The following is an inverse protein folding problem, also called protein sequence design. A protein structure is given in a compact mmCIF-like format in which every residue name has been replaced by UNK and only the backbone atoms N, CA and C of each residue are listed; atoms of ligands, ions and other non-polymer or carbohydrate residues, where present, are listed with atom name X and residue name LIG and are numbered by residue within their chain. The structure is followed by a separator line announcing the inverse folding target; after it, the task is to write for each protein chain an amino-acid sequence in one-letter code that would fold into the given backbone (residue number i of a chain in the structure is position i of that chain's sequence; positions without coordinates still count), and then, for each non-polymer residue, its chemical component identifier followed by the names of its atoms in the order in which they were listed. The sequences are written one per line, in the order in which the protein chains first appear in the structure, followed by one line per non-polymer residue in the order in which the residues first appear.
data_IF_942238431912
#
_entry.id   IF_942238431912
#
_cell.length_a   1.000
_cell.length_b   1.000
_cell.length_c   1.000
_cell.angle_alpha   90.00
_cell.angle_beta   90.00
_cell.angle_gamma   90.00
#
_symmetry.space_group_name_H-M   'P 1'
#
loop_
_entity.id
_entity.type
_entity.pdbx_description
1 polymer ?
#
# COMPACT_ATOMS: atom_id res chain seq x y z
N UNK A 1 -21.08 0.85 8.71
CA UNK A 1 -20.38 1.83 7.38
C UNK A 1 -21.28 1.43 6.81
N UNK A 2 -21.14 2.98 6.07
CA UNK A 2 -22.11 3.20 4.72
C UNK A 2 -20.45 2.61 3.75
N UNK A 3 -20.38 3.19 2.70
CA UNK A 3 -19.20 3.30 1.94
C UNK A 3 -17.79 3.78 2.16
N UNK A 4 -16.99 3.34 1.66
CA UNK A 4 -15.70 3.66 1.70
C UNK A 4 -14.37 3.27 0.17
N UNK A 5 -13.89 4.92 0.70
CA UNK A 5 -12.32 4.36 -1.33
C UNK A 5 -11.72 4.11 -0.09
N UNK A 6 -11.23 2.95 -0.94
CA UNK A 6 -9.47 2.13 -0.30
C UNK A 6 -8.53 2.90 -1.33
N UNK A 7 -7.00 2.51 -0.35
CA UNK A 7 -6.49 2.60 -1.32
C UNK A 7 -5.86 1.27 -1.07
N UNK A 8 -5.21 0.49 -2.38
CA UNK A 8 -4.94 -0.58 -2.06
C UNK A 8 -2.87 -0.95 -2.39
N UNK A 9 -2.54 -1.21 -1.38
CA UNK A 9 -1.00 -1.75 -1.76
C UNK A 9 -0.68 -2.04 -3.00
N UNK A 10 0.70 -2.36 -3.57
CA UNK A 10 1.10 -2.99 -4.47
C UNK A 10 1.26 -4.81 -4.55
N UNK A 11 1.13 -5.45 -5.57
CA UNK A 11 0.55 -6.77 -5.30
C UNK A 11 1.38 -7.72 -4.95
N UNK A 12 3.08 -7.01 -4.33
CA UNK A 12 3.78 -7.80 -3.61
C UNK A 12 3.55 -7.44 -2.06
N UNK A 13 3.31 -6.12 -1.74
CA UNK A 13 3.02 -5.17 -0.37
C UNK A 13 1.84 -5.91 -0.04
N UNK A 14 0.87 -6.54 -0.72
CA UNK A 14 -0.71 -6.65 -0.36
C UNK A 14 -0.27 -8.11 -0.26
N UNK A 15 0.62 -9.21 -1.08
CA UNK A 15 0.36 -10.27 -0.58
C UNK A 15 1.27 -10.49 0.97
N UNK A 16 2.05 -10.02 1.47
CA UNK A 16 2.98 -9.87 2.37
C UNK A 16 2.12 -9.50 3.81
N UNK A 17 1.71 -8.36 3.74
CA UNK A 17 0.28 -7.87 4.37
C UNK A 17 -0.75 -8.54 4.59
N UNK A 18 -1.23 -8.98 3.53
CA UNK A 18 -2.48 -10.18 3.55
C UNK A 18 -1.69 -11.42 4.16
N UNK A 19 -0.84 -12.02 4.29
CA UNK A 19 -0.38 -13.08 5.09
C UNK A 19 0.27 -12.29 6.58
N UNK A 20 0.45 -11.72 6.93
CA UNK A 20 0.52 -10.99 7.82
C UNK A 20 -0.29 -10.63 8.52
N UNK A 21 -1.72 -10.61 8.59
CA UNK A 21 -2.70 -10.34 8.98
C UNK A 21 -4.03 -11.66 9.20
N UNK A 22 -3.04 -12.56 8.78
CA UNK A 22 -3.37 -13.96 9.00
C UNK A 22 -3.25 -14.44 10.02
N UNK A 23 -1.91 -14.17 11.06
CA UNK A 23 -1.90 -14.43 12.19
C UNK A 23 -2.62 -13.68 13.53
N UNK A 24 -2.58 -15.38 14.05
CA UNK A 24 -3.44 -15.37 15.81
C UNK A 24 -2.58 -16.18 16.55
N UNK A 25 -2.91 -15.26 17.65
CA UNK A 25 -2.15 -16.08 18.92
C UNK A 25 -2.76 -17.09 19.47
N UNK A 26 -1.44 -17.85 19.35
CA UNK A 26 -1.82 -19.79 19.60
C UNK A 26 -2.44 -19.91 20.92
N UNK A 27 -2.17 -19.25 22.07
CA UNK A 27 -2.07 -20.08 23.24
C UNK A 27 -3.88 -18.48 24.12
N UNK A 28 -4.79 -18.72 23.35
CA UNK A 28 -5.93 -18.25 24.17
C UNK A 28 -6.87 -19.37 24.84
N UNK A 29 -6.93 -18.96 26.31
CA UNK A 29 -8.07 -19.76 27.14
C UNK A 29 -9.45 -18.94 26.28
N UNK A 30 -9.81 -17.83 25.22
CA UNK A 30 -11.09 -17.88 25.10
C UNK A 30 -10.84 -18.75 23.50
N UNK A 31 -12.16 -19.59 23.71
CA UNK A 31 -12.82 -20.12 22.29
C UNK A 31 -12.01 -19.50 20.79
N UNK A 32 -11.52 -19.93 19.98
CA UNK A 32 -11.28 -19.97 18.89
C UNK A 32 -12.70 -19.11 18.04
N UNK A 33 -13.43 -19.68 18.30
CA UNK A 33 -15.42 -19.31 18.13
C UNK A 33 -15.68 -18.07 18.33
N UNK A 34 -15.21 -17.58 20.14
CA UNK A 34 -15.64 -16.39 20.43
C UNK A 34 -14.92 -15.09 19.83
N UNK A 35 -13.81 -15.23 19.18
CA UNK A 35 -12.82 -14.37 19.07
C UNK A 35 -13.36 -13.51 17.37
N UNK A 36 -13.21 -12.20 17.96
CA UNK A 36 -13.83 -11.32 16.38
C UNK A 36 -12.65 -11.01 15.80
N UNK A 37 -11.89 -11.93 14.99
CA UNK A 37 -10.66 -11.50 13.88
C UNK A 37 -11.17 -11.99 12.36
N UNK A 38 -12.20 -10.88 11.91
CA UNK A 38 -12.69 -10.82 10.17
C UNK A 38 -11.59 -10.65 9.61
N UNK A 39 -11.55 -11.38 8.37
CA UNK A 39 -10.19 -11.09 7.32
C UNK A 39 -11.25 -9.93 6.39
N UNK A 40 -10.12 -8.81 6.10
CA UNK A 40 -10.08 -7.71 5.11
C UNK A 40 -8.65 -7.69 4.33
N UNK A 41 -9.12 -6.93 3.50
CA UNK A 41 -7.57 -6.76 2.78
C UNK A 41 -6.98 -5.49 3.14
N UNK A 42 -5.54 -5.55 3.07
CA UNK A 42 -4.76 -4.45 3.60
C UNK A 42 -5.34 -3.15 2.47
N UNK A 43 -5.50 -2.36 3.44
CA UNK A 43 -5.57 -0.59 2.57
C UNK A 43 -5.86 0.39 3.57
N UNK A 44 -5.20 1.70 2.52
CA UNK A 44 -5.56 2.80 3.08
C UNK A 44 -6.82 3.08 3.11
N UNK A 45 -7.42 4.13 4.06
CA UNK A 45 -9.10 4.24 3.92
C UNK A 45 -8.72 5.97 3.67
N UNK A 46 -8.91 6.37 2.00
CA UNK A 46 -9.13 7.62 2.00
C UNK A 46 -10.22 8.21 2.11
N UNK A 47 -11.29 8.09 2.06
CA UNK A 47 -12.79 8.38 2.48
C UNK A 47 -13.92 7.26 2.87
N UNK A 48 -14.53 7.90 3.89
CA UNK A 48 -16.03 7.09 3.77
C UNK A 48 -17.01 7.63 3.89
N UNK A 49 -18.02 7.52 3.77
CA UNK A 49 -19.55 8.25 3.56
C UNK A 49 -20.45 7.60 3.72
N UNK A 50 -21.71 7.83 3.89
CA UNK A 50 -22.73 7.03 4.94
C UNK A 50 -23.60 6.17 3.11
N UNK A 51 -23.65 7.17 2.26
CA UNK A 51 -25.02 7.23 1.28
C UNK A 51 -24.37 7.29 0.07
N UNK A 52 -24.65 5.81 -0.88
CA UNK A 52 -23.45 5.73 -2.02
C UNK A 52 -24.65 6.80 -3.11
N UNK A 53 -24.25 7.75 -3.93
CA UNK A 53 -25.83 8.55 -5.13
C UNK A 53 -25.26 7.56 -6.18
N UNK A 54 -26.23 7.51 -7.12
CA UNK A 54 -26.16 6.97 -8.45
C UNK A 54 -25.60 7.24 -9.19
N UNK A 55 -25.35 9.10 -9.05
CA UNK A 55 -24.10 9.65 -10.29
C UNK A 55 -22.79 9.04 -9.76
N UNK A 56 -22.02 8.45 -8.57
CA UNK A 56 -20.90 8.64 -7.83
C UNK A 56 -20.31 7.45 -9.13
N UNK A 57 -19.34 8.18 -9.44
CA UNK A 57 -18.65 6.95 -10.10
C UNK A 57 -16.73 7.11 -10.33
N UNK A 58 -16.32 6.17 -9.53
CA UNK A 58 -14.61 6.06 -9.55
C UNK A 58 -13.52 6.97 -10.52
N UNK A 59 -14.19 6.87 -11.99
CA UNK A 59 -13.54 6.96 -13.20
C UNK A 59 -13.94 8.00 -13.04
N UNK A 60 -14.53 9.16 -12.81
CA UNK A 60 -14.84 10.16 -12.72
C UNK A 60 -13.42 10.92 -11.90
N UNK A 61 -13.23 10.53 -10.75
CA UNK A 61 -11.59 11.11 -10.18
C UNK A 61 -10.76 11.82 -10.98
N UNK A 62 -10.41 13.00 -11.19
CA UNK A 62 -9.23 13.42 -11.59
C UNK A 62 -8.01 13.01 -11.20
N UNK A 63 -7.07 11.67 -11.73
CA UNK A 63 -6.17 11.07 -11.18
C UNK A 63 -4.57 11.32 -12.36
N UNK A 64 -5.01 12.05 -13.22
CA UNK A 64 -4.02 12.53 -14.38
C UNK A 64 -2.92 13.26 -13.72
N UNK A 65 -1.21 13.12 -14.32
CA UNK A 65 -0.44 13.61 -13.36
C UNK A 65 -0.12 13.39 -12.20
N UNK A 66 -0.96 12.83 -11.39
CA UNK A 66 -0.72 12.53 -9.90
C UNK A 66 0.21 10.81 -10.15
N UNK A 67 1.38 11.60 -9.04
CA UNK A 67 2.63 10.36 -8.97
C UNK A 67 2.11 9.36 -8.53
N UNK A 68 2.98 8.27 -8.25
CA UNK A 68 2.21 7.31 -7.61
C UNK A 68 2.36 7.61 -5.69
N UNK A 69 1.28 6.88 -5.27
CA UNK A 69 1.05 7.13 -3.64
C UNK A 69 2.13 6.50 -2.93
N UNK A 70 3.47 6.59 -2.24
CA UNK A 70 3.99 6.14 -1.90
C UNK A 70 4.14 6.39 -0.55
N UNK A 71 4.49 5.58 0.62
CA UNK A 71 4.47 5.82 2.49
C UNK A 71 5.60 4.57 2.72
N UNK A 72 6.12 5.36 3.95
CA UNK A 72 6.69 4.08 4.89
C UNK A 72 6.02 4.12 6.22
N UNK A 73 6.01 3.03 6.56
CA UNK A 73 5.29 2.56 7.97
C UNK A 73 6.34 3.09 9.37
N UNK A 74 5.93 3.69 9.94
CA UNK A 74 6.67 4.73 11.03
C UNK A 74 6.38 3.84 11.99
N UNK A 75 5.40 3.39 13.13
CA UNK A 75 4.77 3.14 14.12
C UNK A 75 3.44 2.02 13.59
N UNK A 76 3.47 1.33 15.04
CA UNK A 76 2.23 0.53 15.17
C UNK A 76 1.58 1.24 16.26
N UNK A 77 -0.06 1.20 16.05
CA UNK A 77 -0.78 2.12 16.85
C UNK A 77 -1.59 0.98 17.90
N UNK A 78 -1.44 0.42 19.23
CA UNK A 78 -2.65 0.00 19.47
C UNK A 78 -3.89 0.53 20.06
N UNK A 79 -5.40 0.75 19.52
CA UNK A 79 -6.59 1.27 19.98
C UNK A 79 -7.20 0.27 21.12
N UNK A 80 -8.29 1.31 21.43
CA UNK A 80 -9.06 0.96 22.23
C UNK A 80 -10.61 0.72 21.90
N UNK A 81 -10.69 0.12 20.54
CA UNK A 81 -11.84 0.21 19.96
C UNK A 81 -11.77 -0.97 18.80
N UNK A 82 -12.75 -1.35 17.93
CA UNK A 82 -12.53 -2.74 17.50
C UNK A 82 -11.88 -2.11 15.80
N UNK A 83 -12.49 -1.50 15.38
CA UNK A 83 -11.95 -0.69 14.50
C UNK A 83 -10.22 -0.31 14.39
N UNK A 84 -9.97 0.02 15.63
CA UNK A 84 -8.82 0.91 15.79
C UNK A 84 -8.20 -0.44 16.57
N UNK A 85 -7.95 -1.78 16.83
CA UNK A 85 -7.66 -2.82 17.55
C UNK A 85 -5.70 -2.59 17.15
N UNK A 86 -5.83 -2.68 15.89
CA UNK A 86 -4.56 -2.50 15.86
C UNK A 86 -4.01 -2.03 14.15
N UNK A 87 -3.54 -0.83 14.48
CA UNK A 87 -3.30 -0.02 12.60
C UNK A 87 -1.70 0.15 12.49
N UNK A 88 -1.45 0.66 11.68
CA UNK A 88 -0.01 1.31 11.15
C UNK A 88 -0.02 2.39 11.28
N UNK A 89 0.52 3.37 11.26
CA UNK A 89 0.90 5.03 10.68
C UNK A 89 1.59 5.05 9.73
N UNK A 90 0.94 5.34 8.83
CA UNK A 90 1.91 5.65 7.45
C UNK A 90 2.63 6.91 7.68
N UNK A 91 4.34 6.96 7.40
CA UNK A 91 4.40 8.36 7.01
C UNK A 91 4.08 8.46 5.35
N UNK A 92 3.79 9.59 5.33
CA UNK A 92 3.51 9.99 3.73
C UNK A 92 4.68 10.12 3.27
N UNK A 93 5.50 9.99 2.62
CA UNK A 93 6.68 9.60 1.85
C UNK A 93 6.63 10.82 0.73
N UNK A 94 5.80 10.40 -0.09
CA UNK A 94 5.08 11.61 -1.28
C UNK A 94 3.57 10.89 -1.85
N UNK A 95 3.08 12.13 -2.44
CA UNK A 95 1.79 12.25 -3.21
C UNK A 95 0.77 11.40 -2.77
N UNK A 96 0.78 10.68 -1.29
CA UNK A 96 -0.70 10.26 -0.65
C UNK A 96 -1.94 11.34 -0.74
N UNK A 97 -1.34 12.83 -0.40
CA UNK A 97 -2.30 14.26 0.19
C UNK A 97 -2.82 14.47 -1.31
N UNK A 98 -2.27 14.38 -2.14
CA UNK A 98 -2.70 14.93 -3.42
C UNK A 98 -3.74 14.09 -4.08
N UNK A 99 -3.60 12.37 -3.86
CA UNK A 99 -4.71 11.54 -4.16
C UNK A 99 -5.84 11.52 -3.12
N UNK A 100 -5.78 11.43 -1.65
CA UNK A 100 -6.91 11.62 -1.02
C UNK A 100 -7.25 13.02 -1.33
N UNK A 101 -7.03 14.54 -1.81
CA UNK A 101 -7.29 15.70 -1.74
C UNK A 101 -8.24 15.42 -3.31
N UNK A 102 -7.93 14.89 -4.65
CA UNK A 102 -8.94 14.32 -5.62
C UNK A 102 -10.04 13.90 -5.68
N UNK A 103 -9.71 12.98 -4.57
CA UNK A 103 -11.40 11.77 -4.17
C UNK A 103 -12.13 12.63 -3.13
N UNK A 104 -11.52 13.51 -2.13
CA UNK A 104 -12.68 14.03 -1.53
C UNK A 104 -12.87 15.62 -2.30
N UNK A 105 -12.43 16.01 -3.23
CA UNK A 105 -12.51 17.12 -4.13
C UNK A 105 -13.72 16.51 -4.79
N UNK A 106 -13.79 15.42 -5.58
CA UNK A 106 -14.95 14.85 -5.52
C UNK A 106 -16.05 14.45 -5.33
N UNK A 107 -15.68 14.07 -4.02
CA UNK A 107 -17.23 13.86 -2.93
C UNK A 107 -17.55 15.19 -3.04
N UNK A 108 -17.11 16.11 -2.24
CA UNK A 108 -17.63 17.92 -2.28
C UNK A 108 -18.42 18.02 -3.69
N UNK A 109 -17.61 18.11 -4.68
CA UNK A 109 -18.73 18.65 -6.04
C UNK A 109 -19.79 17.51 -6.03
N UNK A 110 -19.91 16.39 -5.43
CA UNK A 110 -21.22 15.63 -5.96
C UNK A 110 -22.13 15.94 -4.14
N UNK A 111 -21.64 17.02 -3.35
CA UNK A 111 -22.31 17.36 -2.41
C UNK A 111 -22.40 15.56 -1.09
N UNK A 112 -21.71 14.96 -1.72
CA UNK A 112 -21.36 13.55 -0.24
C UNK A 112 -20.58 14.18 0.66
N UNK A 113 -21.09 13.91 1.82
CA UNK A 113 -20.62 14.46 3.13
C UNK A 113 -19.40 12.96 3.48
N UNK A 114 -18.50 13.42 3.79
CA UNK A 114 -17.36 12.35 4.07
C UNK A 114 -16.45 12.52 4.78
N UNK A 115 -16.34 11.48 5.96
CA UNK A 115 -14.89 11.54 6.96
C UNK A 115 -13.94 10.94 6.38
N UNK A 116 -12.82 11.00 6.90
CA UNK A 116 -11.58 10.25 7.14
C UNK A 116 -10.80 10.86 8.26
N UNK A 117 -10.70 9.42 9.32
CA UNK A 117 -9.80 9.98 10.28
C UNK A 117 -8.28 9.28 10.16
N UNK A 118 -7.44 10.15 10.64
CA UNK A 118 -6.27 9.53 10.97
C UNK A 118 -5.61 9.11 9.82
N UNK A 119 -5.73 10.09 8.23
CA UNK A 119 -4.79 9.83 7.09
C UNK A 119 -3.60 9.86 7.52
N UNK A 120 -2.41 9.26 6.97
CA UNK A 120 -2.50 8.13 6.48
C UNK A 120 -2.44 6.94 7.52
N UNK A 121 -3.53 6.26 7.65
CA UNK A 121 -3.20 4.78 8.24
C UNK A 121 -3.66 3.80 7.93
N UNK A 122 -3.45 2.57 8.33
CA UNK A 122 -3.79 1.13 7.81
C UNK A 122 -4.09 0.26 8.31
N UNK A 123 -5.41 -0.05 9.13
CA UNK A 123 -5.49 -1.60 10.14
C UNK A 123 -5.06 -2.98 9.36
N UNK A 124 -4.13 -3.14 10.76
CA UNK A 124 -3.97 -4.90 10.05
C UNK A 124 -4.89 -5.59 11.00
N UNK A 125 -5.68 -5.56 12.21
CA UNK A 125 -6.43 -6.49 12.92
C UNK A 125 -7.12 -5.47 13.39
N UNK A 126 -8.81 -5.89 13.57
CA UNK A 126 -9.77 -5.48 13.91
C UNK A 126 -9.70 -7.12 15.07
N UNK A 127 -10.42 -6.35 16.26
CA UNK A 127 -10.13 -7.52 17.25
C UNK A 127 -11.23 -6.58 18.46
N UNK A 128 -12.64 -7.15 19.18
CA UNK A 128 -13.71 -6.50 20.18
C UNK A 128 -13.12 -6.94 21.42
N UNK A 129 -12.49 -7.68 21.62
CA UNK A 129 -12.10 -8.26 22.86
C UNK A 129 -10.37 -7.51 23.45
N UNK A 130 -11.01 -6.61 24.16
CA UNK A 130 -10.10 -5.81 25.01
C UNK A 130 -8.65 -6.44 25.03
N UNK A 131 -8.67 -7.42 25.66
CA UNK A 131 -7.67 -8.53 26.18
C UNK A 131 -6.55 -8.88 25.29
N UNK A 132 -7.61 -9.42 24.34
CA UNK A 132 -6.60 -9.89 23.03
C UNK A 132 -6.05 -9.36 21.92
N UNK A 133 -6.28 -7.77 22.14
CA UNK A 133 -5.68 -6.67 21.59
C UNK A 133 -4.03 -6.69 21.96
N UNK A 134 -3.91 -6.44 23.08
CA UNK A 134 -2.78 -5.97 24.14
C UNK A 134 -2.32 -7.38 23.75
N UNK A 135 -2.42 -8.63 24.06
CA UNK A 135 -2.02 -9.97 23.35
C UNK A 135 -1.60 -10.34 22.43
N UNK A 136 -2.04 -9.66 21.00
CA UNK A 136 -2.05 -9.80 19.56
C UNK A 136 -0.52 -8.96 19.43
N UNK A 137 -0.76 -7.74 19.79
CA UNK A 137 0.71 -6.54 19.84
C UNK A 137 1.95 -7.35 20.25
N UNK A 138 1.78 -7.73 21.57
CA UNK A 138 2.74 -8.35 22.40
C UNK A 138 3.45 -9.45 21.40
N UNK A 139 2.77 -10.44 21.02
CA UNK A 139 2.97 -11.35 20.67
C UNK A 139 3.16 -11.52 19.50
N UNK A 140 2.59 -10.57 18.23
CA UNK A 140 3.87 -9.63 16.76
C UNK A 140 4.92 -9.52 17.05
N UNK A 141 5.24 -8.63 18.42
CA UNK A 141 6.65 -8.20 18.41
C UNK A 141 7.70 -8.77 19.55
N UNK A 142 6.96 -10.07 19.98
CA UNK A 142 8.06 -11.41 20.80
C UNK A 142 8.60 -11.99 19.58
N UNK A 143 7.92 -12.26 18.74
CA UNK A 143 7.77 -13.36 17.35
C UNK A 143 8.77 -12.54 16.10
N UNK A 144 8.95 -11.39 16.61
CA UNK A 144 9.28 -10.42 15.29
C UNK A 144 9.18 -10.36 14.36
N UNK A 145 7.45 -10.71 14.20
CA UNK A 145 6.57 -9.51 12.87
C UNK A 145 6.10 -7.98 13.20
N UNK A 146 6.89 -7.80 13.99
CA UNK A 146 6.82 -5.98 13.79
C UNK A 146 7.91 -5.57 14.75
N UNK A 147 8.85 -5.08 13.95
CA UNK A 147 9.88 -4.73 14.14
C UNK A 147 10.65 -2.87 14.04
N UNK A 148 11.29 -2.20 14.61
CA UNK A 148 11.72 -0.63 14.47
C UNK A 148 11.18 -0.36 15.17
N UNK A 149 11.57 1.08 15.60
CA UNK A 149 11.47 2.60 15.95
C UNK A 149 11.34 3.24 14.74
N UNK A 150 10.49 3.82 14.60
CA UNK A 150 10.46 4.93 13.25
C UNK A 150 10.65 4.32 11.83
N UNK A 151 11.22 3.59 11.89
CA UNK A 151 11.44 2.50 10.23
C UNK A 151 10.70 1.36 10.29
N UNK A 152 9.56 0.83 10.63
CA UNK A 152 8.63 -0.15 11.18
C UNK A 152 9.01 -1.26 9.81
N UNK A 153 9.27 -2.43 10.59
CA UNK A 153 9.48 -3.47 9.26
C UNK A 153 8.60 -4.37 9.36
N UNK A 154 7.54 -5.14 8.76
CA UNK A 154 6.60 -5.87 8.97
C UNK A 154 7.13 -7.35 8.51
N UNK A 155 6.42 -7.95 9.48
CA UNK A 155 7.12 -9.88 8.82
C UNK A 155 6.21 -10.58 8.76
N UNK A 156 5.74 -10.93 7.60
CA UNK A 156 4.75 -12.34 8.05
C UNK A 156 5.17 -13.57 7.84
N UNK A 157 6.71 -13.59 7.12
CA UNK A 157 7.39 -14.69 7.84
C UNK A 157 9.21 -14.27 7.06
N UNK A 158 10.16 -15.14 8.03
CA UNK A 158 10.95 -14.76 7.70
C UNK A 158 12.01 -14.30 6.12
N UNK A 159 11.07 -14.66 5.13
CA UNK A 159 11.13 -14.60 3.64
C UNK A 159 10.26 -13.07 3.46
N UNK A 160 9.40 -12.83 3.77
CA UNK A 160 8.60 -12.13 3.53
C UNK A 160 8.15 -10.50 4.24
N UNK A 161 9.27 -9.44 4.13
CA UNK A 161 9.45 -8.29 4.58
C UNK A 161 8.86 -7.36 3.78
N UNK A 162 7.72 -6.54 4.30
CA UNK A 162 7.70 -5.23 3.96
C UNK A 162 7.79 -3.97 5.06
N UNK A 163 7.94 -2.45 4.57
CA UNK A 163 8.55 -1.61 5.01
C UNK A 163 7.66 0.05 4.81
N UNK A 164 7.15 -0.54 3.63
CA UNK A 164 6.21 0.37 2.56
C UNK A 164 5.07 0.24 2.36
N UNK A 165 4.22 1.10 1.84
CA UNK A 165 3.18 1.25 0.93
C UNK A 165 3.50 2.06 0.09
N UNK A 166 3.26 0.99 -1.01
CA UNK A 166 2.88 1.66 -2.63
C UNK A 166 1.11 1.70 -3.29
N UNK A 167 0.73 2.46 -3.26
CA UNK A 167 -0.90 2.23 -3.52
C UNK A 167 -1.01 2.20 -5.15
N UNK A 168 -1.10 1.11 -5.55
CA UNK A 168 -1.38 0.21 -6.94
C UNK A 168 -2.84 0.64 -7.61
N UNK A 169 -3.82 0.67 -6.95
CA UNK A 169 -4.86 0.92 -6.89
C UNK A 169 -6.11 1.76 -6.01
N UNK A 170 -7.43 2.09 -6.86
CA UNK A 170 -8.61 2.67 -5.85
C UNK A 170 -9.69 1.62 -5.96
N UNK A 171 -10.43 1.29 -4.75
CA UNK A 171 -11.12 0.80 -5.14
C UNK A 171 -12.25 1.02 -4.02
N UNK A 172 -14.21 1.52 -4.65
CA UNK A 172 -15.08 1.66 -4.01
C UNK A 172 -15.34 0.04 -3.58
N UNK A 173 -15.73 0.30 -2.18
CA UNK A 173 -16.15 -0.52 -1.25
C UNK A 173 -17.71 -0.47 -0.76
N UNK A 174 -18.64 -1.78 -0.48
CA UNK A 174 -19.50 -1.33 0.34
C UNK A 174 -19.28 -2.07 1.52
N UNK A 175 -19.60 -0.85 2.61
CA UNK A 175 -19.30 -1.89 3.86
C UNK A 175 -20.58 -1.29 5.10
N UNK A 176 -21.38 -1.47 4.30
CA UNK A 176 -23.14 -1.40 5.20
C UNK A 176 -23.45 -3.06 5.63
N UNK A 177 -22.68 -3.78 5.46
CA UNK A 177 -22.52 -5.02 6.21
C UNK A 177 -21.17 -5.16 7.24
N UNK A 178 -21.69 -6.47 8.02
CA UNK A 178 -20.04 -6.75 8.72
C UNK A 178 -18.87 -7.03 7.72
N UNK A 179 -17.71 -6.82 8.64
CA UNK A 179 -16.56 -6.78 8.09
C UNK A 179 -16.08 -7.93 6.73
N UNK A 180 -16.50 -9.22 7.51
CA UNK A 180 -16.42 -10.48 6.69
C UNK A 180 -17.16 -10.46 5.83
N UNK A 181 -18.01 -9.37 5.08
CA UNK A 181 -19.37 -9.47 4.06
C UNK A 181 -19.10 -7.62 2.87
N UNK A 182 -17.58 -7.04 3.99
CA UNK A 182 -17.20 -5.90 3.14
C UNK A 182 -16.72 -6.88 1.36
N UNK A 183 -17.03 -5.86 0.35
CA UNK A 183 -16.89 -6.41 -0.96
C UNK A 183 -16.64 -5.19 -2.29
N UNK A 184 -15.49 -4.98 -2.98
CA UNK A 184 -15.40 -4.27 -3.56
C UNK A 184 -16.16 -3.92 -4.68
N UNK A 185 -16.59 -3.16 -5.15
CA UNK A 185 -17.72 -2.66 -6.12
C UNK A 185 -17.16 -2.02 -7.13
N UNK A 186 -16.27 -1.53 -7.28
CA UNK A 186 -15.09 -1.03 -8.61
C UNK A 186 -13.82 -0.93 -8.47
N UNK A 187 -13.17 -1.09 -9.13
CA UNK A 187 -11.53 -0.81 -8.71
C UNK A 187 -11.10 0.15 -10.58
N UNK A 188 -9.75 0.70 -9.79
CA UNK A 188 -9.32 1.38 -10.58
C UNK A 188 -7.80 1.35 -10.05
N UNK A 189 -7.03 1.25 -11.37
CA UNK A 189 -5.52 1.06 -11.32
C UNK A 189 -4.89 2.38 -11.41
N UNK A 190 -3.88 3.05 -10.30
CA UNK A 190 -3.19 3.86 -10.54
C UNK A 190 -1.81 3.55 -11.17
N UNK A 191 -1.76 2.62 -11.30
CA UNK A 191 -0.39 1.61 -12.40
C UNK A 191 -0.46 2.03 -14.01
N UNK A 192 0.40 3.15 -14.29
CA UNK A 192 -0.43 3.24 -16.20
C UNK A 192 0.04 2.00 -16.72
N UNK A 193 -0.91 1.45 -17.48
CA UNK A 193 -0.27 0.04 -18.51
C UNK A 193 1.34 0.10 -19.03
N UNK A 194 1.35 -1.07 -18.90
CA UNK A 194 2.64 -1.07 -19.36
C UNK A 194 2.71 -0.69 -20.91
N UNK A 195 3.91 -0.48 -21.22
CA UNK A 195 4.18 -0.08 -22.67
C UNK A 195 3.66 -1.43 -23.54
N UNK A 196 2.96 -1.31 -24.19
CA UNK A 196 2.76 -2.39 -25.35
C UNK A 196 4.45 -3.35 -25.81
N UNK A 197 4.20 -4.48 -25.60
CA UNK A 197 5.44 -5.54 -26.29
C UNK A 197 5.93 -4.65 -27.34
N UNK A 198 7.32 -4.55 -27.90
CA UNK A 198 7.99 -4.21 -28.65
C UNK A 198 7.27 -4.82 -29.90
N UNK A 199 6.82 -4.41 -30.83
CA UNK A 199 6.30 -5.51 -32.42
C UNK A 199 8.00 -6.55 -32.12
N UNK A 200 7.40 -7.46 -32.33
CA UNK A 200 8.22 -8.71 -32.48
C UNK A 200 8.54 -8.62 -33.75
N UNK A 201 9.93 -8.47 -33.66
CA UNK A 201 11.12 -8.13 -35.46
C UNK A 201 10.88 -9.53 -35.89
N UNK A 202 10.44 -9.16 -37.27
CA UNK A 202 9.71 -10.27 -38.60
C UNK A 202 10.93 -10.76 -38.63
N UNK A 203 11.80 -11.36 -37.77
CA UNK A 203 13.18 -12.16 -38.13
C UNK A 203 12.87 -12.55 -39.42
N UNK A 204 13.97 -11.66 -40.88
CA UNK A 204 13.50 -12.27 -41.62
C UNK A 204 13.65 -13.28 -41.91
N UNK A 205 12.73 -14.09 -42.45
CA UNK A 205 13.20 -15.49 -42.94
C UNK A 205 13.65 -15.36 -43.68
N UNK A 206 15.08 -16.06 -43.27
CA UNK A 206 16.50 -15.87 -44.72
C UNK A 206 15.78 -17.25 -45.62
N UNK A 207 15.00 -16.30 -46.49
CA UNK A 207 15.23 -17.18 -48.16
C UNK A 207 16.78 -17.63 -48.44
N UNK A 208 16.46 -19.05 -48.29
CA UNK A 208 18.15 -19.79 -49.19
C UNK A 208 17.62 -19.55 -50.60
N UNK A 209 17.85 -17.98 -51.29
CA UNK A 209 17.99 -18.28 -52.78
C UNK A 209 19.66 -18.29 -53.00
N UNK A 210 19.65 -19.47 -53.80
CA UNK A 210 20.87 -19.77 -54.39
C UNK A 210 20.54 -19.23 -55.91
N UNK A 211 21.00 -18.25 -56.15
CA UNK A 211 20.98 -17.49 -57.37
C UNK A 211 21.55 -16.24 -57.42
N UNK A 212 22.99 -16.59 -58.14
CA UNK A 212 23.98 -15.58 -58.42
C UNK A 212 24.11 -14.94 -59.78
N UNK A 213 23.58 -13.64 -59.66
CA UNK A 213 23.84 -12.72 -60.33
C UNK A 213 24.40 -11.03 -60.25
N UNK A 214 25.40 -10.96 -60.85
CA UNK A 214 26.31 -9.82 -60.27
C UNK A 214 25.84 -8.37 -61.52
N UNK A 215 26.57 -7.10 -60.94
CA UNK A 215 27.05 -5.71 -60.92
C UNK A 215 25.51 -4.99 -60.79
N UNK A 216 25.86 -3.73 -60.87
CA UNK A 216 26.91 -3.08 -60.48
C UNK A 216 26.30 -1.54 -59.40
N UNK A 217 27.67 -1.01 -58.92
CA UNK A 217 27.48 -0.34 -57.88
C UNK A 217 26.99 1.26 -58.54
N UNK A 218 26.48 2.52 -58.08
CA UNK A 218 26.95 3.95 -58.48
C UNK A 218 26.47 4.32 -57.31
N UNK A 219 27.67 5.38 -56.94
CA UNK A 219 27.87 6.12 -55.90
C UNK A 219 27.51 7.62 -56.12
N UNK A 220 27.11 8.03 -54.61
CA UNK A 220 26.69 9.66 -55.20
C UNK A 220 26.04 9.56 -53.16
N UNK A 221 27.69 10.27 -52.39
CA UNK A 221 27.66 11.92 -52.20
C UNK A 221 26.24 12.84 -52.15
N UNK A 222 26.53 13.30 -50.69
CA UNK A 222 26.66 13.70 -50.37
C UNK A 222 25.95 15.01 -49.07
N UNK A 223 25.76 15.19 -48.28
CA UNK A 223 25.12 16.39 -47.17
C UNK A 223 25.00 16.55 -45.97
N UNK A 224 25.48 16.59 -45.10
CA UNK A 224 25.11 17.28 -43.76
C UNK A 224 25.36 18.88 -43.90
N UNK A 225 24.95 20.21 -43.14
CA UNK A 225 24.54 19.95 -42.02
C UNK A 225 23.70 21.14 -41.27
N UNK A 226 23.30 21.02 -40.51
CA UNK A 226 22.55 22.46 -39.56
C UNK A 226 22.45 22.06 -38.24
N UNK A 227 22.94 23.40 -37.56
CA UNK A 227 22.79 23.74 -36.49
C UNK A 227 21.80 23.80 -35.25
N UNK A 228 21.88 23.81 -34.45
CA UNK A 228 21.24 24.26 -32.86
C UNK A 228 20.38 25.63 -32.85
N UNK A 229 19.28 25.88 -32.25
CA UNK A 229 19.96 26.60 -30.56
C UNK A 229 18.90 26.31 -29.29
N UNK A 230 19.37 26.16 -28.59
CA UNK A 230 18.68 26.11 -26.72
C UNK A 230 17.75 27.48 -26.57
N UNK A 231 16.82 27.36 -25.98
CA UNK A 231 16.83 28.36 -24.66
C UNK A 231 16.92 28.10 -23.94
N UNK A 232 17.55 28.56 -22.58
CA UNK A 232 17.46 29.26 -21.42
C UNK A 232 17.01 28.65 -20.14
N UNK A 233 17.90 28.14 -19.32
CA UNK A 233 17.08 27.84 -17.71
C UNK A 233 17.33 29.09 -17.12
N UNK A 234 15.59 29.58 -16.67
CA UNK A 234 15.03 30.13 -15.81
C UNK A 234 14.89 30.00 -14.27
N UNK A 235 16.12 30.59 -13.31
CA UNK A 235 16.32 30.06 -12.46
C UNK A 235 15.50 30.95 -11.58
N UNK A 236 14.74 30.60 -10.83
CA UNK A 236 13.65 31.63 -9.12
C UNK A 236 14.20 30.57 -8.23
N UNK A 237 14.96 31.65 -7.43
CA UNK A 237 15.15 31.00 -5.87
C UNK A 237 13.90 31.44 -5.62
N UNK A 238 13.01 30.77 -4.80
CA UNK A 238 12.89 31.82 -3.17
C UNK A 238 12.71 30.92 -2.08
N UNK A 239 13.43 31.11 -1.53
CA UNK A 239 13.46 31.23 0.14
C UNK A 239 12.34 31.60 0.74
N UNK A 240 11.32 30.60 1.94
CA UNK A 240 11.67 30.87 3.42
C UNK A 240 10.86 30.41 4.02
N UNK A 241 11.91 30.04 5.44
CA UNK A 241 11.51 29.66 6.59
C UNK A 241 9.80 29.75 6.84
N UNK A 242 9.16 28.60 7.91
CA UNK A 242 8.56 29.20 9.27
C UNK A 242 8.97 28.04 10.29
N UNK A 243 9.34 27.72 10.88
CA UNK A 243 8.96 26.99 11.86
C UNK A 243 7.72 26.54 12.57
N UNK A 244 7.21 25.74 13.00
CA UNK A 244 6.34 25.76 14.15
C UNK A 244 6.92 24.25 14.88
N UNK A 245 7.54 25.08 16.05
CA UNK A 245 7.72 24.17 17.54
C UNK A 245 6.40 23.85 17.79
N UNK A 246 6.04 22.73 18.10
CA UNK A 246 4.93 22.16 19.21
C UNK A 246 5.70 21.40 20.14
N UNK A 247 6.29 21.80 21.25
CA UNK A 247 6.53 21.07 22.19
C UNK A 247 5.49 20.16 23.04
N UNK A 248 5.57 18.94 23.36
CA UNK A 248 4.83 18.32 24.04
C UNK A 248 5.47 16.95 24.96
N UNK A 249 5.93 16.93 26.03
CA UNK A 249 6.68 16.18 27.04
C UNK A 249 5.87 14.86 27.61
N UNK A 250 6.86 13.99 27.29
CA UNK A 250 6.85 13.21 28.30
C UNK A 250 6.20 12.48 28.85
N UNK A 251 6.59 11.03 28.49
CA UNK A 251 6.37 10.27 30.13
C UNK A 251 7.00 8.77 29.38
N UNK A 252 7.87 8.23 30.28
CA UNK A 252 8.77 7.51 30.05
C UNK A 252 7.49 6.02 30.06
N UNK A 253 8.43 4.87 29.39
CA UNK A 253 8.32 3.19 29.90
C UNK A 253 9.43 2.94 29.57
N UNK A 254 10.37 2.06 30.72
CA UNK A 254 10.90 1.38 31.33
C UNK A 254 11.04 -0.04 30.58
N UNK A 255 12.77 -0.15 29.89
CA UNK A 255 12.75 -1.44 29.26
C UNK A 255 12.98 -2.45 30.14
N UNK A 256 11.74 -3.84 29.40
CA UNK A 256 11.97 -4.73 30.01
C UNK A 256 12.69 -5.84 29.11
N UNK A 257 13.61 -6.01 28.77
CA UNK A 257 14.47 -7.32 27.36
C UNK A 257 13.86 -8.45 28.02
N UNK A 258 13.05 -9.34 27.74
CA UNK A 258 13.46 -10.63 27.58
C UNK A 258 12.99 -11.40 26.36
N UNK A 259 13.90 -11.88 26.02
CA UNK A 259 14.37 -12.45 25.11
C UNK A 259 14.46 -14.15 25.14
N UNK A 260 13.14 -14.39 24.71
CA UNK A 260 12.85 -16.28 24.72
C UNK A 260 12.54 -16.62 23.47
N UNK A 261 13.55 -17.61 23.08
CA UNK A 261 13.91 -17.70 21.83
C UNK A 261 13.01 -18.69 21.31
N UNK A 262 11.64 -19.15 20.16
CA UNK A 262 10.94 -19.78 19.98
C UNK A 262 11.62 -20.67 18.79
N UNK A 263 12.15 -21.38 19.45
CA UNK A 263 12.88 -22.94 19.03
C UNK A 263 11.64 -23.54 19.06
N UNK A 264 10.79 -24.67 17.98
CA UNK A 264 10.04 -25.68 18.41
C UNK A 264 10.52 -26.55 17.15
N UNK A 265 11.33 -27.87 17.79
CA UNK A 265 12.02 -28.73 17.40
C UNK A 265 10.30 -30.04 17.53
N UNK A 266 10.27 -30.91 16.71
CA UNK A 266 9.17 -32.07 17.53
C UNK A 266 9.79 -33.16 17.88
N UNK A 267 10.19 -33.75 18.91
CA UNK A 267 10.87 -35.06 19.36
C UNK A 267 9.68 -35.91 18.74
N UNK A 268 9.77 -36.94 17.76
CA UNK A 268 8.67 -38.38 17.98
C UNK A 268 9.51 -39.05 19.19
N UNK A 269 8.42 -39.56 19.90
CA UNK A 269 8.85 -40.53 20.71
C UNK A 269 8.26 -41.69 19.70
N UNK A 270 8.47 -42.75 19.55
CA UNK A 270 8.08 -44.14 19.08
C UNK A 270 7.92 -44.88 20.81
N UNK A 271 6.59 -45.20 20.59
CA UNK A 271 6.38 -46.08 21.75
C UNK A 271 6.58 -47.96 21.16
N UNK A 272 7.29 -48.48 21.85
CA UNK A 272 7.35 -50.03 21.90
C UNK A 272 6.64 -50.51 23.36
#
# INVERSE_FOLDING_TARGET
MGYAIWLIPSSTEFTVLSELMKFRPQSSTLDSRSRSYPSFDPHITLATFDELPPLFNLDAISLDNLPLPVGHFRSVTHGDSYLGALSIVVSPAKNMTPLRDAVTARLDRLNIQWKSRNFPHMSLFYVDEPFERGRLYAELTNCGRIQGDKDLTLTANPSMQVKTFTGSEIRLVDCTRSVKRWYPMKTRSLVPPAPPPPPKETVPQKRTDKGIHARPCKRSQSEDPAASPEPQRSRRHTTYNREYVSLVSSTMCSDIVYTRGCLAQPTFLTYD
#
